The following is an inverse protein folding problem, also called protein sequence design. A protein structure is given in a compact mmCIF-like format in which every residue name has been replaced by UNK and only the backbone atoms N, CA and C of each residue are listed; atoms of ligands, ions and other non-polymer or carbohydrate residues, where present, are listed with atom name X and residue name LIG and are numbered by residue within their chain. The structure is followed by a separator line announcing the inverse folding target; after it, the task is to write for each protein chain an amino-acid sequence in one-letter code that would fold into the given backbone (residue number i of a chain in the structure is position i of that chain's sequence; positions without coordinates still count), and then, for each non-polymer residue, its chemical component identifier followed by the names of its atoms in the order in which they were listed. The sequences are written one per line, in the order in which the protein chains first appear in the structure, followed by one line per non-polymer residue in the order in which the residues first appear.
data_IF_787894049379
#
_entry.id   IF_787894049379
#
_cell.length_a   1.000
_cell.length_b   1.000
_cell.length_c   1.000
_cell.angle_alpha   90.00
_cell.angle_beta   90.00
_cell.angle_gamma   90.00
#
_symmetry.space_group_name_H-M   'P 1'
#
loop_
_entity.id
_entity.type
_entity.pdbx_description
1 polymer ?
#
# COMPACT_ATOMS: atom_id res chain seq x y z
N UNK A 1 21.50 -15.87 -4.83
CA UNK A 1 20.80 -15.46 -3.25
C UNK A 1 19.55 -14.87 -3.32
N UNK A 2 18.59 -15.52 -2.80
CA UNK A 2 17.44 -15.31 -2.52
C UNK A 2 16.88 -13.55 -1.82
N UNK A 3 16.30 -12.43 -2.54
CA UNK A 3 16.78 -11.70 -1.86
C UNK A 3 15.80 -11.63 -0.73
N UNK A 4 16.17 -11.12 0.43
CA UNK A 4 14.94 -10.72 1.81
C UNK A 4 14.45 -9.77 2.25
N UNK A 5 12.87 -9.39 1.99
CA UNK A 5 12.36 -8.57 2.53
C UNK A 5 12.34 -8.84 3.96
N UNK A 6 12.43 -7.07 4.54
CA UNK A 6 12.52 -7.15 6.02
C UNK A 6 11.28 -5.95 6.19
N UNK A 7 10.48 -5.93 7.25
CA UNK A 7 9.48 -4.99 7.38
C UNK A 7 9.91 -3.64 8.30
N UNK A 8 10.28 -2.83 7.62
CA UNK A 8 10.36 -1.80 8.32
C UNK A 8 9.07 -1.42 9.52
N UNK A 9 7.72 -1.27 9.42
CA UNK A 9 6.43 -1.29 10.17
C UNK A 9 6.19 -2.05 9.96
N UNK A 10 5.03 -2.54 11.65
CA UNK A 10 4.00 -3.72 11.44
C UNK A 10 3.28 -3.20 10.41
N UNK A 11 2.59 -4.92 9.84
CA UNK A 11 1.69 -4.53 8.85
C UNK A 11 0.17 -3.79 9.29
N UNK A 12 -0.25 -2.93 8.67
CA UNK A 12 -1.19 -2.19 8.68
C UNK A 12 -2.37 -2.88 8.24
N UNK A 13 -3.46 -3.13 8.78
CA UNK A 13 -4.48 -4.03 8.38
C UNK A 13 -5.92 -3.28 8.79
N UNK A 14 -6.76 -3.76 7.96
CA UNK A 14 -8.39 -2.76 8.22
C UNK A 14 -9.49 -3.60 7.26
N UNK A 15 -10.27 -2.92 6.85
CA UNK A 15 -11.32 -2.53 5.95
C UNK A 15 -11.32 -1.50 5.00
N UNK A 16 -11.46 -1.38 3.65
CA UNK A 16 -11.78 -0.29 3.02
C UNK A 16 -13.40 -0.09 3.07
N UNK A 17 -13.67 1.28 3.65
CA UNK A 17 -15.43 1.73 3.58
C UNK A 17 -15.44 2.58 2.01
N UNK A 18 -14.51 2.82 1.38
CA UNK A 18 -14.69 3.14 0.03
C UNK A 18 -14.18 3.14 -1.28
N UNK A 19 -13.94 3.51 -2.34
CA UNK A 19 -13.11 3.31 -3.41
C UNK A 19 -13.22 4.49 -4.54
N UNK A 20 -12.21 5.19 -4.78
CA UNK A 20 -12.42 6.14 -5.58
C UNK A 20 -11.44 6.45 -6.55
N UNK A 21 -11.87 6.33 -8.01
CA UNK A 21 -11.12 5.90 -9.33
C UNK A 21 -10.80 7.41 -10.17
N UNK A 22 -9.62 8.00 -9.96
CA UNK A 22 -9.66 9.20 -10.68
C UNK A 22 -8.83 8.77 -12.14
N UNK A 23 -8.49 10.17 -12.96
CA UNK A 23 -7.96 10.11 -14.06
C UNK A 23 -6.22 9.58 -13.77
N UNK A 24 -5.71 10.15 -12.14
CA UNK A 24 -4.40 9.91 -12.34
C UNK A 24 -4.15 8.69 -11.10
N UNK A 25 -5.23 7.96 -10.69
CA UNK A 25 -4.81 6.81 -9.67
C UNK A 25 -5.78 6.51 -9.02
N UNK A 26 -5.96 5.61 -7.75
CA UNK A 26 -6.51 5.16 -7.35
C UNK A 26 -6.94 5.20 -5.76
N UNK A 27 -8.13 5.92 -5.33
CA UNK A 27 -7.89 5.99 -3.60
C UNK A 27 -8.81 4.83 -2.60
N UNK A 28 -8.11 4.24 -2.33
CA UNK A 28 -9.10 3.47 -0.98
C UNK A 28 -9.46 4.27 0.11
N UNK A 29 -10.26 3.96 0.91
CA UNK A 29 -10.54 5.01 2.01
C UNK A 29 -11.22 3.77 3.30
N UNK A 30 -10.60 4.01 4.33
CA UNK A 30 -11.41 3.10 5.40
C UNK A 30 -10.91 3.42 6.73
N UNK A 31 -10.63 2.38 7.44
CA UNK A 31 -10.36 1.84 8.82
C UNK A 31 -9.28 0.30 8.86
N UNK A 32 -8.20 1.00 9.79
CA UNK A 32 -7.41 0.27 10.48
C UNK A 32 -8.15 -0.59 11.59
N UNK A 33 -7.09 -1.67 12.44
CA UNK A 33 -8.07 -2.53 12.88
C UNK A 33 -7.98 -2.35 14.31
N UNK A 34 -7.69 -1.01 14.76
CA UNK A 34 -8.01 -0.50 15.98
C UNK A 34 -8.54 0.89 15.73
N UNK A 35 -9.13 1.14 14.61
CA UNK A 35 -9.90 2.13 14.40
C UNK A 35 -9.51 3.60 13.90
N UNK A 36 -8.31 3.34 13.55
CA UNK A 36 -7.81 4.89 13.05
C UNK A 36 -8.22 4.81 11.54
N UNK A 37 -8.75 6.19 10.73
CA UNK A 37 -9.10 6.40 9.68
C UNK A 37 -7.75 6.09 8.42
N UNK A 38 -7.83 5.81 7.52
CA UNK A 38 -7.08 5.27 6.52
C UNK A 38 -7.14 5.73 5.33
N UNK A 39 -6.58 6.13 4.40
CA UNK A 39 -6.39 6.59 3.35
C UNK A 39 -5.21 6.32 2.29
N UNK A 40 -5.23 5.44 1.27
CA UNK A 40 -4.21 5.03 0.71
C UNK A 40 -3.81 5.75 -0.79
N UNK A 41 -3.47 6.39 -1.15
CA UNK A 41 -3.88 7.38 -2.65
C UNK A 41 -2.31 6.37 -3.28
N UNK A 42 -2.95 5.50 -4.28
CA UNK A 42 -2.20 4.95 -5.64
C UNK A 42 -2.02 5.45 -7.28
N UNK A 43 -0.72 5.91 -7.06
CA UNK A 43 -0.29 6.21 -8.65
C UNK A 43 -0.14 5.78 -9.72
N UNK A 44 0.91 6.27 -10.74
CA UNK A 44 1.87 4.92 -11.59
C UNK A 44 3.29 5.10 -11.01
N UNK A 45 3.60 5.88 -9.82
CA UNK A 45 5.06 6.04 -9.66
C UNK A 45 4.85 5.92 -8.35
N UNK A 46 4.00 6.49 -7.48
CA UNK A 46 4.03 6.18 -5.63
C UNK A 46 2.91 6.12 -5.30
N UNK A 47 3.09 5.66 -4.02
CA UNK A 47 1.98 5.45 -2.86
C UNK A 47 1.60 6.41 -1.58
N UNK A 48 0.74 6.96 -1.25
CA UNK A 48 0.92 7.58 -0.07
C UNK A 48 -0.52 7.14 0.72
N UNK A 49 -0.06 6.24 1.94
CA UNK A 49 -0.73 5.87 2.81
C UNK A 49 -1.04 6.70 4.06
N UNK A 50 -1.99 6.83 4.06
CA UNK A 50 -1.98 8.00 6.06
C UNK A 50 -2.84 6.93 6.86
N UNK A 51 -2.51 6.96 8.18
CA UNK A 51 -2.89 5.89 9.08
C UNK A 51 -2.99 6.62 10.22
N UNK A 52 -4.52 7.52 10.96
CA UNK A 52 -4.36 8.01 11.85
C UNK A 52 -3.47 9.39 11.81
N UNK A 53 -3.55 10.04 10.42
CA UNK A 53 -2.76 11.25 10.42
C UNK A 53 -0.84 10.95 10.48
N UNK A 54 -0.66 10.09 10.33
CA UNK A 54 0.98 9.54 9.92
C UNK A 54 1.12 9.44 8.28
N UNK A 55 1.85 9.88 7.55
CA UNK A 55 1.84 10.01 6.23
C UNK A 55 3.17 9.30 5.83
N UNK A 56 2.64 8.01 5.09
CA UNK A 56 4.05 6.82 4.89
C UNK A 56 3.90 6.94 3.54
N UNK A 57 5.33 7.82 2.94
CA UNK A 57 5.36 7.66 1.24
C UNK A 57 6.07 7.18 0.71
N UNK A 58 6.04 6.40 -0.37
CA UNK A 58 6.95 5.47 -1.46
C UNK A 58 6.78 5.58 -2.75
N UNK A 59 7.89 6.47 -2.86
CA UNK A 59 8.26 6.64 -4.24
C UNK A 59 8.61 5.80 -5.16
N UNK A 60 8.19 5.19 -6.42
CA UNK A 60 8.78 3.89 -7.08
C UNK A 60 8.81 3.86 -8.06
N UNK A 61 9.82 3.20 -8.82
CA UNK A 61 10.06 3.32 -10.71
C UNK A 61 8.56 2.38 -11.16
N UNK A 62 8.17 1.49 -10.61
CA UNK A 62 7.80 0.50 -10.44
C UNK A 62 6.15 -0.17 -9.68
N UNK A 63 4.95 0.36 -10.57
CA UNK A 63 4.18 -0.28 -9.76
C UNK A 63 3.55 -1.91 -10.33
N UNK A 64 3.90 -2.57 -9.91
CA UNK A 64 2.95 -4.13 -10.31
C UNK A 64 1.57 -3.86 -9.41
N UNK A 65 0.58 -4.37 -10.71
CA UNK A 65 -0.71 -4.72 -10.01
C UNK A 65 -0.83 -6.11 -10.62
N UNK A 66 -1.64 -6.99 -9.20
CA UNK A 66 -2.43 -8.12 -9.61
C UNK A 66 -3.58 -8.17 -9.44
N UNK A 67 -4.38 -8.26 -10.83
CA UNK A 67 -6.02 -8.00 -10.97
C UNK A 67 -6.52 -8.83 -9.71
N UNK A 68 -6.43 -10.48 -9.77
CA UNK A 68 -6.39 -11.44 -9.50
C UNK A 68 -6.75 -11.27 -7.97
N UNK A 69 -5.46 -10.62 -7.69
CA UNK A 69 -5.04 -10.58 -5.64
C UNK A 69 -5.92 -8.97 -5.61
N UNK A 70 -5.89 -8.22 -6.53
CA UNK A 70 -5.85 -6.62 -6.36
C UNK A 70 -4.78 -6.04 -5.32
N UNK A 71 -3.52 -6.47 -5.92
CA UNK A 71 -2.19 -6.34 -5.27
C UNK A 71 -1.80 -5.26 -5.85
N UNK A 72 -1.46 -3.99 -5.13
CA UNK A 72 -0.92 -2.85 -5.39
C UNK A 72 0.90 -3.08 -5.00
N UNK A 73 1.94 -3.22 -5.78
CA UNK A 73 3.35 -3.10 -5.10
C UNK A 73 3.99 -2.11 -5.45
N UNK A 74 4.45 -0.69 -4.88
CA UNK A 74 5.27 0.14 -5.21
C UNK A 74 7.00 0.12 -4.50
N UNK A 75 7.64 0.22 -5.59
CA UNK A 75 9.07 0.03 -4.94
C UNK A 75 10.09 0.59 -5.38
N UNK A 76 11.01 1.68 -4.60
CA UNK A 76 11.78 2.07 -4.63
C UNK A 76 13.11 1.34 -5.17
N UNK A 77 13.20 1.40 -6.13
CA UNK A 77 15.11 -0.05 -6.72
C UNK A 77 16.06 0.75 -5.92
N UNK A 78 16.35 1.92 -5.66
CA UNK A 78 17.64 2.35 -5.58
C UNK A 78 18.05 2.22 -3.67
N UNK A 79 16.59 2.28 -3.00
CA UNK A 79 17.19 2.23 -1.42
C UNK A 79 16.67 0.76 -1.35
N UNK A 80 15.39 -0.24 -2.07
CA UNK A 80 15.27 -1.37 -2.09
C UNK A 80 13.50 -0.94 -1.10
N UNK A 81 12.96 0.35 -1.02
CA UNK A 81 12.13 0.38 -0.08
C UNK A 81 10.68 0.30 -0.58
N UNK A 82 9.71 -0.93 -0.32
CA UNK A 82 8.85 -1.25 -0.76
C UNK A 82 7.36 -1.22 -0.03
N UNK A 83 6.24 -0.62 -0.84
CA UNK A 83 5.13 -0.63 0.04
C UNK A 83 4.03 -1.58 -1.11
N UNK A 84 3.86 -2.94 -0.31
CA UNK A 84 2.78 -3.77 -0.55
C UNK A 84 1.24 -3.56 0.07
N UNK A 85 0.42 -3.22 -0.94
CA UNK A 85 -1.01 -2.99 -0.54
C UNK A 85 -2.03 -3.96 -1.23
N UNK A 86 -2.58 -4.29 -0.36
CA UNK A 86 -3.44 -5.74 -1.46
C UNK A 86 -4.95 -5.57 -0.30
N UNK A 87 -5.72 -5.51 -1.18
CA UNK A 87 -7.38 -5.36 -0.80
C UNK A 87 -8.20 -6.94 -0.86
N UNK A 88 -8.51 -7.48 -0.81
CA UNK A 88 -9.67 -8.50 -0.87
C UNK A 88 -11.02 -8.35 -1.28
N UNK A 89 -11.68 -9.46 -1.59
CA UNK A 89 -13.17 -8.95 -2.40
C UNK A 89 -13.76 -8.69 -1.25
N UNK A 90 -13.69 -9.05 0.55
CA UNK A 90 -14.64 -8.36 1.46
C UNK A 90 -14.16 -7.41 1.73
N UNK A 91 -13.03 -6.39 1.26
CA UNK A 91 -13.39 -5.33 1.21
C UNK A 91 -11.61 -4.31 2.52
N UNK A 92 -11.48 -6.81 3.18
CA UNK A 92 -10.03 -6.52 3.90
C UNK A 92 -9.01 -5.91 3.22
N UNK A 93 -8.52 -5.19 3.99
CA UNK A 93 -6.50 -4.72 3.41
C UNK A 93 -5.27 -5.28 4.29
N UNK A 94 -4.51 -5.31 3.31
CA UNK A 94 -3.31 -5.65 4.44
C UNK A 94 -2.31 -4.53 3.47
N UNK A 95 -1.12 -3.59 4.39
CA UNK A 95 -0.69 -2.61 3.54
C UNK A 95 1.01 -3.09 4.02
N UNK A 96 2.01 -3.52 4.15
CA UNK A 96 3.22 -3.66 4.17
C UNK A 96 4.31 -2.59 3.56
N UNK A 97 4.95 -2.19 4.66
CA UNK A 97 5.97 -1.52 4.22
C UNK A 97 7.23 -2.03 4.71
N UNK A 98 8.35 -2.43 3.95
CA UNK A 98 9.50 -3.17 3.67
C UNK A 98 10.47 -2.31 3.16
N UNK A 99 11.68 -3.40 3.38
CA UNK A 99 12.75 -2.95 2.56
C UNK A 99 13.50 -4.11 1.84
N UNK A 100 13.41 -4.72 0.36
CA UNK A 100 14.27 -5.86 0.15
C UNK A 100 15.95 -5.35 0.25
N UNK A 101 16.76 -6.59 0.73
CA UNK A 101 17.84 -6.58 0.73
C UNK A 101 18.59 -8.07 -0.16
#
# INVERSE_FOLDING_TARGET
MQKRASYILPPINGHIDSTEVTDRGVRYIGRDTVGADVSVDIYSDRMDVNVGGRAILVEGEYLKYDDAGREYVICDRRDGVFMNFKVKDDGTFIAKYGRES
#
